data_IF_075402816747
#
_entry.id   IF_075402816747
#
_cell.length_a   1.000
_cell.length_b   1.000
_cell.length_c   1.000
_cell.angle_alpha   90.00
_cell.angle_beta   90.00
_cell.angle_gamma   90.00
#
_symmetry.space_group_name_H-M   'P 1'
#
loop_
_entity.id
_entity.type
_entity.pdbx_description
1 polymer ?
#
# COMPACT_ATOMS: atom_id res chain seq x y z
N UNK A 1 -14.75 54.18 -4.63
CA UNK A 1 -15.01 52.45 -4.98
C UNK A 1 -13.91 51.99 -5.87
N UNK A 2 -13.47 51.06 -5.14
CA UNK A 2 -12.53 50.25 -5.46
C UNK A 2 -12.09 48.79 -4.57
N UNK A 3 -13.32 48.35 -5.47
CA UNK A 3 -13.13 46.71 -5.28
C UNK A 3 -12.18 46.10 -5.78
N UNK A 4 -11.16 45.83 -4.63
CA UNK A 4 -9.85 45.02 -4.78
C UNK A 4 -10.34 43.60 -4.92
N UNK A 5 -10.56 43.15 -6.09
CA UNK A 5 -10.79 41.70 -6.74
C UNK A 5 -9.50 40.98 -6.15
N UNK A 6 -9.19 40.66 -4.60
CA UNK A 6 -7.97 39.76 -4.74
C UNK A 6 -7.61 38.70 -4.83
N UNK A 7 -7.54 38.12 -6.59
CA UNK A 7 -7.24 36.89 -7.02
C UNK A 7 -7.62 35.67 -6.44
N UNK A 8 -8.31 34.75 -5.79
CA UNK A 8 -8.38 33.80 -5.58
C UNK A 8 -6.92 33.29 -6.36
N UNK A 9 -6.18 32.77 -6.24
CA UNK A 9 -4.99 32.02 -6.74
C UNK A 9 -5.35 30.80 -6.28
N UNK A 10 -6.11 29.67 -7.20
CA UNK A 10 -6.43 28.64 -6.90
C UNK A 10 -4.97 27.39 -7.22
N UNK A 11 -4.34 27.46 -5.68
CA UNK A 11 -3.14 26.45 -5.52
C UNK A 11 -3.92 25.50 -6.00
N UNK A 12 -3.50 25.08 -7.19
CA UNK A 12 -3.43 23.28 -7.85
C UNK A 12 -2.82 22.23 -6.81
N UNK A 13 -3.19 22.43 -5.63
CA UNK A 13 -2.90 21.34 -4.67
C UNK A 13 -3.39 20.14 -5.14
N UNK A 14 -2.74 18.45 -5.76
CA UNK A 14 -3.41 17.86 -5.86
C UNK A 14 -4.25 16.69 -5.22
N UNK A 15 -5.05 16.39 -5.60
CA UNK A 15 -6.84 16.55 -5.27
C UNK A 15 -7.08 15.67 -4.33
N UNK A 16 -6.99 16.11 -2.92
CA UNK A 16 -7.47 15.37 -1.78
C UNK A 16 -8.57 14.06 -2.13
N UNK A 17 -9.25 14.36 -3.28
CA UNK A 17 -10.11 13.43 -3.26
C UNK A 17 -10.08 12.55 -3.76
N UNK A 18 -8.69 12.23 -4.94
CA UNK A 18 -8.07 10.51 -5.20
C UNK A 18 -7.40 9.81 -4.01
N UNK A 19 -6.68 10.28 -2.92
CA UNK A 19 -6.80 9.92 -2.02
C UNK A 19 -7.96 9.27 -0.87
N UNK A 20 -8.35 9.77 -1.07
CA UNK A 20 -9.85 9.65 -0.13
C UNK A 20 -10.87 8.28 -1.02
N UNK A 21 -10.63 8.37 -2.38
CA UNK A 21 -11.69 7.27 -3.17
C UNK A 21 -10.78 6.13 -2.99
N UNK A 22 -9.08 6.05 -2.58
CA UNK A 22 -8.09 4.38 -2.48
C UNK A 22 -8.35 4.53 -1.50
N UNK A 23 -8.59 5.29 -0.45
CA UNK A 23 -8.26 4.71 1.04
C UNK A 23 -10.17 4.02 1.32
N UNK A 24 -11.09 4.63 0.49
CA UNK A 24 -12.12 3.78 0.52
C UNK A 24 -12.36 2.72 -0.32
N UNK A 25 -11.11 1.94 -1.28
CA UNK A 25 -11.19 0.98 -1.49
C UNK A 25 -10.67 0.07 -0.77
N UNK A 26 -9.68 0.60 -0.13
CA UNK A 26 -8.82 -0.42 0.81
C UNK A 26 -9.67 -0.70 2.37
N UNK A 27 -10.47 0.49 1.91
CA UNK A 27 -11.73 -0.19 3.31
C UNK A 27 -12.47 -1.05 3.44
N UNK A 28 -13.02 -1.31 1.90
CA UNK A 28 -13.57 -2.26 1.15
C UNK A 28 -13.37 -3.61 1.51
N UNK A 29 -11.77 -3.32 0.88
CA UNK A 29 -11.33 -4.79 1.08
C UNK A 29 -10.45 -5.27 1.56
N UNK A 30 -10.12 -4.62 2.66
CA UNK A 30 -10.13 -4.91 4.26
C UNK A 30 -11.28 -5.52 4.90
N UNK A 31 -12.59 -4.61 5.19
CA UNK A 31 -13.79 -5.85 5.38
C UNK A 31 -14.58 -6.82 4.62
N UNK A 32 -13.54 -6.47 3.37
CA UNK A 32 -13.67 -8.13 2.61
C UNK A 32 -12.97 -9.21 3.50
N UNK A 33 -11.63 -9.03 3.71
CA UNK A 33 -10.82 -9.55 3.77
C UNK A 33 -11.15 -9.97 5.39
N UNK A 34 -11.75 -9.44 6.29
CA UNK A 34 -12.33 -9.81 7.51
C UNK A 34 -12.99 -10.28 7.62
N UNK A 35 -14.04 -10.28 6.85
CA UNK A 35 -15.70 -10.91 6.33
C UNK A 35 -15.17 -12.79 6.04
N UNK A 36 -14.13 -12.36 4.67
CA UNK A 36 -13.68 -14.25 4.47
C UNK A 36 -12.98 -14.62 5.30
N UNK A 37 -12.45 -14.50 6.29
CA UNK A 37 -11.60 -14.70 7.44
C UNK A 37 -12.33 -15.54 8.52
N UNK A 38 -13.89 -15.19 8.47
CA UNK A 38 -14.60 -15.99 9.45
C UNK A 38 -15.25 -17.10 8.90
N UNK A 39 -15.55 -17.22 7.38
CA UNK A 39 -16.13 -18.02 6.80
C UNK A 39 -15.09 -19.16 5.77
N UNK A 40 -14.10 -18.42 5.63
CA UNK A 40 -13.37 -19.58 4.74
C UNK A 40 -12.28 -19.80 5.91
N UNK A 41 -11.68 -21.82 5.69
CA UNK A 41 -10.44 -21.77 6.46
C UNK A 41 -9.64 -22.66 5.34
N UNK A 42 -8.34 -22.94 6.40
CA UNK A 42 -7.60 -23.85 5.55
C UNK A 42 -6.28 -23.04 4.51
N UNK A 43 -5.87 -23.51 3.85
CA UNK A 43 -4.77 -23.25 3.20
C UNK A 43 -5.65 -21.97 2.09
N UNK A 44 -6.81 -22.39 1.94
CA UNK A 44 -7.18 -21.28 0.79
C UNK A 44 -7.38 -19.62 1.54
N UNK A 45 -7.93 -19.76 2.71
CA UNK A 45 -8.12 -18.52 3.25
C UNK A 45 -6.49 -17.68 3.21
N UNK A 46 -5.45 -18.98 3.89
CA UNK A 46 -3.89 -18.05 3.47
C UNK A 46 -3.67 -17.20 2.34
N UNK A 47 -4.18 -18.29 1.38
CA UNK A 47 -3.49 -17.74 -0.48
C UNK A 47 -4.36 -16.65 -0.23
N UNK A 48 -5.51 -16.40 -0.22
CA UNK A 48 -6.31 -15.00 -0.25
C UNK A 48 -5.66 -14.23 0.53
N UNK A 49 -5.52 -14.32 2.01
CA UNK A 49 -5.42 -13.11 2.38
C UNK A 49 -3.87 -12.38 2.27
N UNK A 50 -2.68 -13.42 1.30
CA UNK A 50 -1.70 -13.22 1.59
C UNK A 50 -1.77 -12.08 0.31
N UNK A 51 -2.53 -12.68 -1.19
CA UNK A 51 -2.78 -12.14 -2.42
C UNK A 51 -3.24 -10.58 -2.19
N UNK A 52 -4.40 -10.28 -1.31
CA UNK A 52 -5.21 -9.23 -0.48
C UNK A 52 -3.73 -8.50 0.00
N UNK A 53 -3.31 -8.49 0.84
CA UNK A 53 -2.30 -8.36 1.39
C UNK A 53 -1.75 -7.76 0.45
N UNK A 54 -0.82 -8.08 -0.72
CA UNK A 54 0.22 -7.63 -1.56
C UNK A 54 -0.76 -7.09 -2.22
N UNK A 55 -2.04 -7.14 -2.69
CA UNK A 55 -2.61 -5.86 -3.13
C UNK A 55 -2.83 -4.94 -2.21
N UNK A 56 -3.08 -4.41 -1.36
CA UNK A 56 -3.22 -3.37 -0.03
C UNK A 56 -1.99 -2.56 -0.41
N UNK A 57 -0.63 -3.57 -0.31
CA UNK A 57 0.21 -2.74 0.25
C UNK A 57 0.82 -2.08 -1.15
N UNK A 58 0.61 -2.43 -2.04
CA UNK A 58 0.92 -2.30 -3.61
C UNK A 58 0.12 -0.84 -3.75
N UNK A 59 -0.99 -0.90 -3.37
CA UNK A 59 -2.07 0.39 -3.12
C UNK A 59 -1.44 1.39 -2.27
N UNK A 60 -1.26 1.34 -0.99
CA UNK A 60 -0.56 1.98 -0.17
C UNK A 60 0.84 2.54 -0.77
N UNK A 61 2.11 1.56 -1.25
CA UNK A 61 2.96 2.01 -1.80
C UNK A 61 2.98 2.75 -2.92
N UNK A 62 1.99 2.88 -4.03
CA UNK A 62 1.63 3.65 -5.29
C UNK A 62 1.37 5.03 -5.15
N UNK A 63 0.45 5.04 -4.25
CA UNK A 63 -1.07 6.05 -3.41
C UNK A 63 -0.53 7.03 -2.50
N UNK A 64 -0.26 6.43 -1.48
CA UNK A 64 -0.52 6.95 -0.05
C UNK A 64 1.31 7.21 0.19
N UNK A 65 1.74 6.28 -0.43
CA UNK A 65 3.42 6.76 -0.50
C UNK A 65 4.05 7.41 -1.26
N UNK A 66 3.46 8.12 -2.42
CA UNK A 66 3.66 9.06 -3.32
C UNK A 66 4.62 8.41 -4.43
N UNK A 67 4.92 7.40 -4.56
CA UNK A 67 5.57 6.65 -5.55
C UNK A 67 5.17 6.97 -6.96
N UNK A 68 3.52 7.17 -7.23
CA UNK A 68 3.32 7.15 -8.20
C UNK A 68 3.54 8.53 -8.92
N UNK A 69 3.63 9.70 -7.98
CA UNK A 69 3.31 11.30 -8.07
C UNK A 69 4.64 12.09 -8.29
N UNK A 70 5.98 10.85 -7.41
CA UNK A 70 6.98 11.58 -6.98
C UNK A 70 8.30 10.98 -7.63
N UNK A 71 9.42 11.22 -7.73
CA UNK A 71 10.50 10.97 -8.55
C UNK A 71 10.95 9.23 -8.35
N UNK A 72 11.40 9.14 -9.60
CA UNK A 72 11.61 7.36 -9.71
C UNK A 72 12.66 7.24 -8.74
N UNK A 73 13.59 8.28 -8.17
CA UNK A 73 14.39 8.05 -6.77
C UNK A 73 13.50 7.29 -5.55
N UNK A 74 12.41 7.88 -5.17
CA UNK A 74 11.48 7.38 -4.23
C UNK A 74 11.60 6.02 -4.16
N UNK A 75 11.07 5.57 -5.58
CA UNK A 75 10.50 4.55 -5.97
C UNK A 75 11.84 2.98 -6.11
N UNK A 76 13.12 3.99 -5.91
CA UNK A 76 14.17 2.87 -5.98
C UNK A 76 14.82 2.63 -4.49
N UNK A 77 14.73 3.61 -3.85
CA UNK A 77 14.96 3.49 -2.60
C UNK A 77 13.99 2.66 -2.07
N UNK A 78 12.49 2.39 -2.11
CA UNK A 78 11.23 1.96 -1.18
C UNK A 78 12.12 0.16 -1.88
N UNK A 79 12.02 -0.37 -3.05
CA UNK A 79 12.86 -1.38 -3.74
C UNK A 79 13.91 -1.91 -2.57
N UNK A 80 14.74 -0.89 -2.51
CA UNK A 80 15.75 -1.66 -2.22
C UNK A 80 15.53 -1.76 -0.94
N UNK A 81 14.65 -1.14 0.05
CA UNK A 81 14.03 -1.21 1.16
C UNK A 81 13.66 -3.00 1.42
N UNK A 82 12.71 -3.11 0.96
CA UNK A 82 11.80 -4.06 0.61
C UNK A 82 12.77 -5.07 0.05
N UNK A 83 13.60 -5.34 -0.96
CA UNK A 83 14.46 -6.44 -1.16
C UNK A 83 15.32 -6.54 -0.42
N UNK A 84 15.85 -6.15 0.55
CA UNK A 84 17.25 -6.17 1.65
C UNK A 84 16.01 -6.98 2.99
N UNK A 85 14.91 -6.46 3.27
CA UNK A 85 13.78 -7.50 4.40
C UNK A 85 13.82 -8.77 3.06
N UNK A 86 13.37 -8.60 2.58
CA UNK A 86 13.12 -10.07 1.88
C UNK A 86 14.33 -11.14 1.66
N UNK A 87 15.35 -10.64 1.13
CA UNK A 87 16.78 -11.09 1.79
C UNK A 87 16.93 -11.31 3.61
N UNK A 88 16.92 -10.52 3.99
CA UNK A 88 17.09 -11.13 5.72
C UNK A 88 15.95 -11.97 5.62
N UNK A 89 14.41 -11.65 5.22
CA UNK A 89 13.31 -12.92 6.20
C UNK A 89 13.96 -14.02 5.69
N UNK A 90 14.26 -14.49 3.88
CA UNK A 90 14.72 -15.92 2.82
C UNK A 90 16.36 -16.03 4.13
N UNK A 91 16.78 -15.10 4.70
CA UNK A 91 18.44 -15.59 5.16
C UNK A 91 18.16 -16.19 6.92
N UNK A 92 16.89 -15.37 7.28
CA UNK A 92 16.06 -15.97 8.73
C UNK A 92 16.04 -17.53 8.46
N UNK A 93 14.82 -17.37 7.80
CA UNK A 93 14.37 -18.96 7.19
C UNK A 93 15.09 -20.32 6.94
N UNK A 94 16.18 -19.94 6.13
CA UNK A 94 17.36 -20.73 5.71
C UNK A 94 17.97 -21.02 7.47
N UNK A 95 18.09 -20.19 8.15
CA UNK A 95 19.61 -20.64 9.67
C UNK A 95 18.28 -21.17 10.73
N UNK A 96 16.94 -20.71 10.49
CA UNK A 96 15.80 -21.11 11.12
C UNK A 96 15.64 -22.36 11.48
N UNK A 97 16.14 -23.47 10.16
CA UNK A 97 15.94 -24.73 10.42
C UNK A 97 14.69 -26.00 10.34
N UNK A 98 13.92 -24.51 10.53
CA UNK A 98 12.12 -25.25 10.99
C UNK A 98 11.62 -25.47 9.68
N UNK A 99 12.26 -25.60 8.35
CA UNK A 99 11.88 -26.13 7.45
C UNK A 99 12.71 -27.73 6.70
N UNK A 100 13.69 -27.76 7.74
CA UNK A 100 14.56 -29.09 7.54
C UNK A 100 14.32 -30.28 8.38
N UNK A 101 13.32 -30.30 8.97
CA UNK A 101 12.91 -30.94 10.30
C UNK A 101 11.35 -31.67 9.75
#
# INVERSE_FOLDING_TARGET
MEGAHGSAVSHAHPSPREYVRIGAILAVLTAIEVAASYTIGGAVLIALLLTLAVIKFSMVALWFMHLKFDDRRYARFFVMGVSLAVTLFLIVLMVSKVFLR
#
